data_IF_838649101256
#
_entry.id   IF_838649101256
#
_cell.length_a   1.000
_cell.length_b   1.000
_cell.length_c   1.000
_cell.angle_alpha   90.00
_cell.angle_beta   90.00
_cell.angle_gamma   90.00
#
_symmetry.space_group_name_H-M   'P 1'
#
loop_
_entity.id
_entity.type
_entity.pdbx_description
1 polymer ?
#
# COMPACT_ATOMS: atom_id res chain seq x y z
N UNK A 1 -24.62 18.79 -31.58
CA UNK A 1 -22.97 19.27 -31.06
C UNK A 1 -23.33 18.49 -29.70
N UNK A 2 -22.54 18.02 -29.34
CA UNK A 2 -22.87 16.82 -28.54
C UNK A 2 -21.40 16.61 -28.06
N UNK A 3 -20.81 17.96 -27.48
CA UNK A 3 -19.51 18.06 -26.97
C UNK A 3 -19.66 17.22 -25.36
N UNK A 4 -19.81 15.76 -24.94
CA UNK A 4 -19.67 15.22 -24.28
C UNK A 4 -18.52 15.82 -23.50
N UNK A 5 -18.12 16.02 -22.21
CA UNK A 5 -17.22 16.41 -21.50
C UNK A 5 -16.21 14.92 -20.99
N UNK A 6 -15.16 14.57 -21.72
CA UNK A 6 -14.67 13.90 -21.06
C UNK A 6 -14.40 13.61 -19.69
N UNK A 7 -14.24 12.30 -19.08
CA UNK A 7 -13.69 12.20 -17.83
C UNK A 7 -12.32 12.67 -17.62
N UNK A 8 -11.81 13.45 -16.84
CA UNK A 8 -11.00 14.06 -16.28
C UNK A 8 -10.32 12.91 -15.94
N UNK A 9 -9.22 12.10 -15.74
CA UNK A 9 -8.52 11.22 -15.04
C UNK A 9 -8.28 9.97 -15.29
N UNK A 10 -7.56 9.21 -15.68
CA UNK A 10 -5.93 9.41 -15.16
C UNK A 10 -5.54 8.97 -16.98
N UNK A 11 -4.43 9.74 -17.02
CA UNK A 11 -3.37 9.13 -18.48
C UNK A 11 -2.50 8.14 -17.57
N UNK A 12 -2.54 7.91 -16.73
CA UNK A 12 -1.75 6.62 -15.93
C UNK A 12 -2.21 5.53 -15.93
N UNK A 13 -1.91 4.87 -16.47
CA UNK A 13 -2.36 3.13 -15.73
C UNK A 13 -2.94 3.31 -14.68
N UNK A 14 -3.78 2.16 -14.52
CA UNK A 14 -4.09 2.20 -12.91
C UNK A 14 -3.24 0.77 -12.69
N UNK A 15 -2.31 1.50 -11.17
CA UNK A 15 -1.21 0.51 -11.11
C UNK A 15 -1.62 -0.77 -10.98
N UNK A 16 -0.54 -1.81 -11.08
CA UNK A 16 -0.81 -3.47 -10.78
C UNK A 16 -1.42 -3.37 -9.75
N UNK A 17 -2.57 -4.97 -10.15
CA UNK A 17 -3.26 -4.71 -9.14
C UNK A 17 -2.72 -5.59 -7.47
N UNK A 18 -1.39 -5.96 -8.02
CA UNK A 18 -0.66 -6.53 -7.09
C UNK A 18 0.27 -5.20 -6.16
N UNK A 19 -0.23 -3.70 -6.43
CA UNK A 19 0.87 -2.94 -6.17
C UNK A 19 0.24 -2.52 -4.78
N UNK A 20 1.38 -2.15 -4.17
CA UNK A 20 1.27 -1.29 -2.65
C UNK A 20 2.43 -0.54 -2.41
N UNK A 21 2.02 0.49 -1.48
CA UNK A 21 2.48 1.82 -0.90
C UNK A 21 3.10 1.41 0.28
N UNK A 22 4.04 1.69 1.29
CA UNK A 22 4.91 1.79 2.32
C UNK A 22 3.81 3.36 3.02
N UNK A 23 3.08 3.27 3.94
CA UNK A 23 2.05 4.26 4.48
C UNK A 23 3.01 5.60 4.85
N UNK A 24 4.33 4.95 5.51
CA UNK A 24 5.13 5.44 6.62
C UNK A 24 6.54 6.80 5.01
N UNK A 25 6.79 5.84 3.88
CA UNK A 25 7.94 6.51 3.71
C UNK A 25 7.31 7.20 1.84
N UNK A 26 6.06 6.52 1.38
CA UNK A 26 5.30 6.61 0.43
C UNK A 26 6.02 5.92 -0.77
N UNK A 27 7.06 4.53 -0.43
CA UNK A 27 7.43 4.33 -1.06
C UNK A 27 6.57 3.27 -2.27
N UNK A 28 6.84 3.06 -3.28
CA UNK A 28 5.92 2.21 -4.52
C UNK A 28 6.75 0.58 -4.37
N UNK A 29 6.23 -0.31 -4.19
CA UNK A 29 6.24 -1.85 -4.63
C UNK A 29 7.64 -1.84 -4.08
N UNK A 30 8.37 -1.69 -2.74
CA UNK A 30 9.37 -1.93 -2.20
C UNK A 30 9.44 -3.58 -2.20
N UNK A 31 10.70 -3.84 -1.97
CA UNK A 31 10.88 -5.57 -1.91
C UNK A 31 10.80 -6.72 -0.81
N UNK A 32 10.41 -5.81 -0.13
CA UNK A 32 9.83 -6.48 0.89
C UNK A 32 8.29 -5.52 1.78
N UNK A 33 7.34 -6.07 1.92
CA UNK A 33 6.24 -5.46 2.44
C UNK A 33 5.55 -6.40 3.80
N UNK A 34 5.70 -5.10 4.98
CA UNK A 34 5.54 -6.00 6.31
C UNK A 34 3.45 -5.03 6.46
N UNK A 35 2.62 -5.59 6.63
CA UNK A 35 1.37 -5.87 6.85
C UNK A 35 1.02 -5.44 8.27
N UNK A 36 0.13 -4.24 8.92
CA UNK A 36 -0.05 -4.32 9.75
C UNK A 36 -1.03 -5.76 10.37
N UNK A 37 -1.07 -6.29 11.46
CA UNK A 37 -2.13 -7.48 11.74
C UNK A 37 -3.70 -6.74 11.97
N UNK A 38 -3.72 -5.85 12.93
CA UNK A 38 -4.88 -4.67 13.69
C UNK A 38 -5.78 -4.50 12.29
N UNK A 39 -4.88 -3.94 11.57
CA UNK A 39 -5.45 -3.07 10.43
C UNK A 39 -5.77 -3.72 8.83
N UNK A 40 -7.11 -3.49 8.67
CA UNK A 40 -7.76 -4.62 7.60
C UNK A 40 -9.03 -3.51 7.40
N UNK A 41 -9.43 -4.17 6.23
CA UNK A 41 -10.93 -3.43 5.03
C UNK A 41 -9.94 -2.01 4.44
N UNK A 42 -10.90 -0.86 4.80
CA UNK A 42 -10.05 0.29 4.28
C UNK A 42 -8.69 1.25 4.78
N UNK A 43 -8.57 0.65 6.10
CA UNK A 43 -7.46 0.92 6.97
C UNK A 43 -6.28 0.32 7.20
N UNK A 44 -5.86 -0.58 6.04
CA UNK A 44 -4.76 -1.04 6.48
C UNK A 44 -3.30 -0.24 6.31
N UNK A 45 -2.26 -0.68 6.63
CA UNK A 45 -1.23 -0.38 7.20
C UNK A 45 0.31 -1.20 6.74
N UNK A 46 0.62 -0.96 5.28
CA UNK A 46 1.42 -1.41 5.52
C UNK A 46 3.45 -0.71 5.43
N UNK A 47 4.28 -1.32 5.85
CA UNK A 47 5.62 -0.99 5.96
C UNK A 47 6.39 -1.36 4.84
N UNK A 48 7.27 -0.79 4.43
CA UNK A 48 8.64 -1.27 3.34
C UNK A 48 10.06 -1.99 4.77
N UNK A 49 10.88 -2.81 4.25
CA UNK A 49 12.19 -2.78 5.16
C UNK A 49 13.12 -1.57 5.64
N UNK A 50 12.42 -0.90 5.33
CA UNK A 50 13.28 0.30 5.92
C UNK A 50 12.78 0.77 6.97
N UNK A 51 11.46 0.80 7.00
CA UNK A 51 10.56 1.24 7.53
C UNK A 51 10.11 0.84 8.63
N UNK A 52 10.13 -0.80 8.88
CA UNK A 52 9.67 -1.54 9.81
C UNK A 52 10.51 -1.47 11.33
N UNK A 53 11.27 -0.92 11.16
CA UNK A 53 12.45 -1.19 12.39
C UNK A 53 12.09 -0.16 12.90
N UNK A 54 11.34 1.29 12.49
CA UNK A 54 10.74 2.15 13.42
C UNK A 54 9.33 1.80 13.58
N UNK A 55 8.69 0.84 13.51
CA UNK A 55 7.10 0.67 13.43
C UNK A 55 6.41 0.79 14.78
N UNK A 56 7.16 0.81 16.19
CA UNK A 56 6.99 1.19 17.34
C UNK A 56 6.59 2.77 17.61
N UNK A 57 7.41 3.26 16.72
CA UNK A 57 7.30 5.08 16.91
C UNK A 57 6.04 5.67 15.97
N UNK A 58 5.78 5.46 14.98
CA UNK A 58 5.32 5.59 13.46
C UNK A 58 3.84 4.66 13.37
N UNK A 59 3.65 3.58 14.31
CA UNK A 59 2.31 2.86 14.03
C UNK A 59 2.46 2.60 15.76
N UNK A 60 2.81 2.71 16.55
CA UNK A 60 2.63 2.42 18.15
C UNK A 60 1.31 1.66 18.55
N UNK A 61 1.52 0.64 19.16
CA UNK A 61 0.67 -0.63 19.76
C UNK A 61 0.63 -1.50 18.65
N UNK A 62 0.75 -1.44 17.60
CA UNK A 62 0.42 -3.12 16.81
C UNK A 62 1.85 -3.27 16.19
N UNK A 63 1.50 -4.41 15.78
CA UNK A 63 2.14 -5.63 15.47
C UNK A 63 2.51 -5.83 13.59
N UNK A 64 3.71 -6.67 13.00
CA UNK A 64 3.31 -6.43 11.52
C UNK A 64 3.71 -8.46 11.41
N UNK A 65 3.21 -8.35 10.24
CA UNK A 65 3.45 -9.44 9.81
C UNK A 65 4.13 -9.37 8.07
N UNK A 66 5.07 -10.00 7.99
CA UNK A 66 5.81 -10.18 6.32
C UNK A 66 4.90 -10.98 5.78
N UNK A 67 4.31 -9.81 3.98
CA UNK A 67 3.89 -10.19 2.83
C UNK A 67 5.08 -11.05 1.81
N UNK A 68 5.00 -12.36 1.95
CA UNK A 68 5.58 -13.50 0.75
C UNK A 68 5.52 -12.78 -0.19
N UNK A 69 5.75 -13.30 -1.59
CA UNK A 69 5.24 -12.89 -2.56
C UNK A 69 4.18 -14.23 -3.09
N UNK A 70 4.19 -14.96 -2.29
CA UNK A 70 3.05 -16.41 -2.76
C UNK A 70 1.86 -15.32 -1.76
N UNK A 71 1.62 -14.48 -1.06
CA UNK A 71 0.89 -13.86 -0.27
C UNK A 71 -0.34 -12.09 -0.85
N UNK A 72 0.82 -12.32 -2.02
CA UNK A 72 0.32 -10.62 -2.79
C UNK A 72 -1.39 -11.16 -2.99
N UNK A 73 -1.84 -10.25 -2.06
CA UNK A 73 -3.78 -10.27 -2.46
C UNK A 73 -4.32 -9.68 -3.40
N UNK A 74 -4.22 -9.53 -4.62
CA UNK A 74 -4.60 -8.36 -5.61
C UNK A 74 -5.85 -7.45 -4.05
N UNK A 75 -5.75 -6.23 -4.09
CA UNK A 75 -6.58 -4.93 -3.55
C UNK A 75 -8.03 -4.85 -4.26
#
# INVERSE_FOLDING_TARGET
MSDDPEPYGSRFPPPPSNSWTCDSCRRLNAATRYQCKACYGYNTYDLCEECIGQSTLIHPGHTFRLIQSSDIRPR
#
